data_IF_209956425192
#
_entry.id   IF_209956425192
#
_cell.length_a   1.000
_cell.length_b   1.000
_cell.length_c   1.000
_cell.angle_alpha   90.00
_cell.angle_beta   90.00
_cell.angle_gamma   90.00
#
_symmetry.space_group_name_H-M   'P 1'
#
loop_
_entity.id
_entity.type
_entity.pdbx_description
1 polymer ?
#
# COMPACT_ATOMS: atom_id res chain seq x y z
N UNK A 1 -19.65 -8.75 -7.81
CA UNK A 1 -19.04 -7.63 -7.76
C UNK A 1 -17.87 -6.87 -7.01
N UNK A 2 -18.54 -6.75 -5.76
CA UNK A 2 -17.33 -5.95 -4.81
C UNK A 2 -15.93 -6.69 -5.41
N UNK A 3 -15.40 -8.18 -5.52
CA UNK A 3 -14.41 -8.49 -5.82
C UNK A 3 -13.53 -8.11 -6.60
N UNK A 4 -14.44 -7.82 -7.83
CA UNK A 4 -14.09 -7.75 -9.48
C UNK A 4 -13.57 -5.91 -8.98
N UNK A 5 -14.25 -5.26 -8.32
CA UNK A 5 -13.77 -3.62 -7.85
C UNK A 5 -12.32 -4.03 -7.47
N UNK A 6 -12.00 -4.60 -6.33
CA UNK A 6 -11.36 -4.96 -5.49
C UNK A 6 -9.52 -5.16 -6.11
N UNK A 7 -9.73 -6.37 -6.99
CA UNK A 7 -9.10 -6.73 -8.19
C UNK A 7 -8.68 -5.69 -9.25
N UNK A 8 -9.59 -4.82 -9.74
CA UNK A 8 -8.94 -3.63 -10.34
C UNK A 8 -8.21 -3.08 -9.41
N UNK A 9 -8.77 -2.20 -8.79
CA UNK A 9 -7.99 -1.06 -7.62
C UNK A 9 -6.16 -1.92 -7.00
N UNK A 10 -6.94 -3.19 -6.79
CA UNK A 10 -5.21 -3.60 -6.59
C UNK A 10 -4.28 -3.49 -7.66
N UNK A 11 -4.77 -3.97 -8.67
CA UNK A 11 -3.94 -4.09 -10.36
C UNK A 11 -3.34 -2.61 -10.15
N UNK A 12 -4.81 -1.44 -10.66
CA UNK A 12 -3.83 0.20 -10.98
C UNK A 12 -3.05 0.13 -9.41
N UNK A 13 -3.41 0.17 -8.20
CA UNK A 13 -2.44 0.49 -7.76
C UNK A 13 -0.61 -0.02 -7.84
N UNK A 14 -0.85 -1.38 -8.21
CA UNK A 14 0.33 -1.72 -8.58
C UNK A 14 1.20 -1.90 -9.66
N UNK A 15 0.41 -0.92 -10.92
CA UNK A 15 0.67 -0.15 -12.27
C UNK A 15 1.57 1.24 -11.98
N UNK A 16 0.45 1.68 -10.96
CA UNK A 16 0.73 3.21 -10.80
C UNK A 16 1.97 3.45 -9.62
N UNK A 17 2.39 2.43 -8.73
CA UNK A 17 3.36 2.44 -7.84
C UNK A 17 4.75 2.08 -8.71
N UNK A 18 4.63 1.05 -9.99
CA UNK A 18 5.84 1.34 -10.95
C UNK A 18 6.19 2.27 -11.67
N UNK A 19 4.86 2.85 -12.24
CA UNK A 19 5.43 4.19 -13.53
C UNK A 19 5.54 5.54 -12.53
N UNK A 20 5.26 5.98 -11.05
CA UNK A 20 5.55 7.00 -10.95
C UNK A 20 7.15 6.96 -10.41
N UNK A 21 7.95 7.98 -10.68
CA UNK A 21 9.23 8.27 -10.28
C UNK A 21 9.75 8.58 -9.07
N UNK A 22 8.32 9.84 -8.49
CA UNK A 22 9.13 10.17 -7.00
C UNK A 22 8.50 8.86 -6.09
N UNK A 23 9.57 8.81 -5.11
CA UNK A 23 9.07 7.32 -3.36
C UNK A 23 7.79 7.90 -3.19
N UNK A 24 7.35 8.78 -2.93
CA UNK A 24 6.38 9.31 -1.78
C UNK A 24 5.06 9.15 -2.99
N UNK A 25 5.24 9.27 -4.19
CA UNK A 25 3.94 8.63 -5.01
C UNK A 25 3.87 7.49 -5.36
N UNK A 26 5.20 6.58 -4.97
CA UNK A 26 5.00 5.31 -5.18
C UNK A 26 4.34 4.80 -3.63
N UNK A 27 4.72 5.25 -2.53
CA UNK A 27 4.32 4.91 -1.03
C UNK A 27 2.80 4.82 -1.11
N UNK A 28 2.20 6.49 -2.54
CA UNK A 28 0.54 6.21 -2.23
C UNK A 28 -0.03 5.04 -3.07
N UNK A 29 0.37 4.99 -4.27
CA UNK A 29 -0.24 3.97 -5.22
C UNK A 29 0.27 2.51 -3.91
N UNK A 30 1.13 2.37 -3.44
CA UNK A 30 1.46 0.89 -2.58
C UNK A 30 0.05 0.92 -1.46
N UNK A 31 0.17 2.34 -0.69
CA UNK A 31 -1.02 1.99 -0.39
C UNK A 31 -2.40 1.51 -0.67
N UNK A 32 -2.81 1.53 -2.07
CA UNK A 32 -3.68 1.46 -2.69
C UNK A 32 -4.03 0.43 -3.10
N UNK A 33 -2.92 -0.56 -3.49
CA UNK A 33 -2.45 -1.48 -3.77
C UNK A 33 -3.02 -2.68 -2.19
N UNK A 34 -2.63 -2.38 -1.58
CA UNK A 34 -2.69 -2.76 0.11
C UNK A 34 -4.21 -2.60 0.19
N UNK A 35 -4.81 -1.61 0.22
CA UNK A 35 -6.38 -1.62 0.59
C UNK A 35 -7.05 -2.60 -0.64
N UNK A 36 -6.80 -2.37 -1.94
CA UNK A 36 -7.27 -3.51 -2.76
C UNK A 36 -7.22 -4.97 -2.20
N UNK A 37 -5.85 -5.54 -1.82
CA UNK A 37 -5.45 -7.13 -0.78
C UNK A 37 -6.42 -6.92 0.63
N UNK A 38 -5.82 -6.12 1.47
CA UNK A 38 -7.07 -5.68 2.74
C UNK A 38 -8.75 -6.22 2.54
N UNK A 39 -8.96 -5.90 1.11
CA UNK A 39 -10.61 -5.92 0.95
C UNK A 39 -10.64 -7.40 0.16
N UNK A 40 -9.67 -7.56 -0.51
CA UNK A 40 -9.79 -9.41 -0.56
C UNK A 40 -9.62 -10.31 0.54
N UNK A 41 -8.74 -10.12 1.17
CA UNK A 41 -8.83 -11.04 2.20
C UNK A 41 -9.95 -11.21 3.20
N UNK A 42 -10.36 -9.59 3.40
CA UNK A 42 -11.86 -10.21 4.09
C UNK A 42 -12.73 -10.28 3.81
N UNK A 43 -13.36 -10.15 2.19
CA UNK A 43 -13.96 -10.92 1.61
C UNK A 43 -13.99 -12.54 1.81
N UNK A 44 -12.67 -13.04 1.68
CA UNK A 44 -12.57 -14.64 2.01
C UNK A 44 -12.44 -14.70 3.16
N UNK A 45 -13.22 -14.17 4.19
CA UNK A 45 -13.30 -14.80 5.71
C UNK A 45 -11.98 -14.48 6.38
N UNK A 46 -10.48 -14.23 6.02
CA UNK A 46 -9.60 -14.33 6.70
C UNK A 46 -9.46 -12.56 7.19
N UNK A 47 -10.29 -12.52 8.65
CA UNK A 47 -10.38 -11.35 9.18
C UNK A 47 -9.27 -11.07 10.23
N UNK A 48 -8.73 -12.21 10.55
CA UNK A 48 -7.32 -12.37 11.43
C UNK A 48 -6.29 -11.53 10.97
N UNK A 49 -6.02 -11.78 9.53
CA UNK A 49 -5.05 -11.21 8.73
C UNK A 49 -5.48 -10.23 8.04
N UNK A 50 -6.15 -10.10 8.14
CA UNK A 50 -6.79 -8.51 7.44
C UNK A 50 -6.64 -7.85 8.70
N UNK A 51 -7.08 -7.73 10.29
CA UNK A 51 -6.64 -7.15 10.90
C UNK A 51 -4.92 -7.08 11.35
N UNK A 52 -4.13 -7.89 10.87
CA UNK A 52 -3.05 -7.52 11.52
C UNK A 52 -2.56 -6.86 10.41
N UNK A 53 -2.53 -7.25 9.07
CA UNK A 53 -2.37 -6.46 7.88
C UNK A 53 -2.72 -5.23 8.09
N UNK A 54 -3.40 -4.40 8.40
CA UNK A 54 -4.33 -2.91 8.79
C UNK A 54 -3.82 -2.20 9.53
N UNK A 55 -2.78 -3.10 10.97
CA UNK A 55 -1.70 -2.55 11.70
C UNK A 55 -0.59 -2.17 10.97
N UNK A 56 -0.33 -3.55 9.97
CA UNK A 56 1.29 -3.59 9.56
C UNK A 56 1.29 -2.22 8.77
N UNK A 57 0.51 -1.97 7.62
CA UNK A 57 0.23 -1.27 7.04
C UNK A 57 0.88 0.37 7.26
N UNK A 58 0.06 1.04 8.29
CA UNK A 58 0.60 2.13 8.78
C UNK A 58 1.97 2.29 9.24
N UNK A 59 2.14 1.52 9.90
CA UNK A 59 3.19 1.12 10.47
C UNK A 59 4.28 0.98 9.79
N UNK A 60 4.02 0.07 8.45
CA UNK A 60 5.09 0.27 7.37
C UNK A 60 5.27 1.49 6.45
N UNK A 61 4.40 2.32 6.75
CA UNK A 61 4.39 3.37 5.92
C UNK A 61 5.14 4.73 6.42
N UNK A 62 4.84 4.18 7.52
CA UNK A 62 5.74 5.24 8.71
C UNK A 62 7.33 5.41 8.98
N UNK A 63 7.68 3.79 8.71
CA UNK A 63 9.08 3.33 8.71
C UNK A 63 9.55 4.27 6.76
N UNK A 64 8.92 3.56 6.01
CA UNK A 64 9.31 4.49 5.32
C UNK A 64 9.51 5.37 4.53
N UNK A 65 8.58 6.44 5.52
CA UNK A 65 8.39 7.90 5.46
C UNK A 65 9.96 8.25 6.30
N UNK A 66 10.17 7.89 7.47
CA UNK A 66 10.71 8.07 8.47
C UNK A 66 12.40 7.90 7.60
N UNK A 67 12.44 6.91 7.08
CA UNK A 67 14.00 6.14 6.21
C UNK A 67 13.63 7.32 4.82
N UNK A 68 12.95 8.11 4.24
CA UNK A 68 13.13 8.71 2.86
C UNK A 68 13.61 10.04 3.21
N UNK A 69 12.53 10.83 4.40
CA UNK A 69 13.17 11.94 5.13
C UNK A 69 14.63 12.21 5.25
N UNK A 70 14.73 11.14 6.17
CA UNK A 70 16.58 10.87 6.24
C UNK A 70 17.59 11.22 4.97
N UNK A 71 16.96 9.76 3.87
CA UNK A 71 17.87 10.01 2.86
C UNK A 71 17.86 11.26 1.94
N UNK A 72 16.77 12.13 1.79
CA UNK A 72 16.40 13.14 1.33
C UNK A 72 17.57 14.41 2.34
N UNK A 73 17.19 14.54 3.49
CA UNK A 73 18.17 15.44 4.18
C UNK A 73 19.62 14.96 4.50
N UNK A 74 20.09 13.96 3.46
CA UNK A 74 21.57 13.30 3.67
C UNK A 74 22.34 13.71 2.34
N UNK A 75 21.05 14.41 1.14
CA UNK A 75 21.39 14.77 -0.04
C UNK A 75 21.70 16.62 -0.03
N UNK A 76 21.30 17.07 0.53
CA UNK A 76 21.04 18.71 1.15
C UNK A 76 22.37 19.17 1.75
#
# INVERSE_FOLDING_TARGET
>A
MIDKILIILTLIGSLSAISYSEPIDKLIYLTITAGGVVGLITLKGYLDVAAVVAVMLPLSTIIILIVMIRMRGSKA
#
